data_IF_658505682675
#
_entry.id   IF_658505682675
#
_cell.length_a   1.000
_cell.length_b   1.000
_cell.length_c   1.000
_cell.angle_alpha   90.00
_cell.angle_beta   90.00
_cell.angle_gamma   90.00
#
_symmetry.space_group_name_H-M   'P 1'
#
loop_
_entity.id
_entity.type
_entity.pdbx_description
1 polymer ?
#
# COMPACT_ATOMS: atom_id res chain seq x y z
N UNK A 1 -13.02 17.84 18.53
CA UNK A 1 -12.27 16.70 18.12
C UNK A 1 -12.74 16.66 15.80
N UNK A 2 -13.39 17.32 15.63
CA UNK A 2 -13.40 17.25 14.38
C UNK A 2 -12.42 18.34 13.34
N UNK A 3 -11.83 19.04 14.07
CA UNK A 3 -10.85 20.15 13.52
C UNK A 3 -9.70 19.54 13.04
N UNK A 4 -8.66 18.34 13.72
CA UNK A 4 -7.66 17.92 13.43
C UNK A 4 -7.92 16.91 12.15
N UNK A 5 -9.19 16.32 12.13
CA UNK A 5 -9.32 15.76 11.17
C UNK A 5 -8.97 16.50 9.32
N UNK A 6 -9.69 17.36 9.31
CA UNK A 6 -9.88 18.44 8.68
C UNK A 6 -8.00 19.08 8.01
N UNK A 7 -7.79 19.62 9.74
CA UNK A 7 -6.31 19.78 9.13
C UNK A 7 -5.07 19.01 8.66
N UNK A 8 -5.52 17.48 8.78
CA UNK A 8 -5.01 16.38 8.26
C UNK A 8 -4.89 16.23 6.90
N UNK A 9 -6.69 16.14 6.57
CA UNK A 9 -7.25 16.56 4.59
C UNK A 9 -6.48 17.47 4.04
N UNK A 10 -6.32 18.62 4.60
CA UNK A 10 -6.02 19.63 4.40
C UNK A 10 -4.33 19.54 3.83
N UNK A 11 -3.69 18.85 4.98
CA UNK A 11 -2.50 18.89 4.49
C UNK A 11 -1.97 17.55 3.50
N UNK A 12 -2.82 16.74 3.73
CA UNK A 12 -2.37 14.84 2.64
C UNK A 12 -3.01 15.64 1.23
N UNK A 13 -4.17 16.93 1.08
CA UNK A 13 -4.22 17.19 -0.30
C UNK A 13 -3.54 17.80 -0.76
N UNK A 14 -2.24 18.91 -0.03
CA UNK A 14 -1.47 19.80 -0.30
C UNK A 14 -0.07 18.87 -0.46
N UNK A 15 0.34 18.24 0.32
CA UNK A 15 1.51 16.98 -0.31
C UNK A 15 1.31 16.27 -1.33
N UNK A 16 -0.39 15.77 -1.49
CA UNK A 16 -0.82 15.04 -2.68
C UNK A 16 -0.17 15.88 -3.93
N UNK A 17 -0.74 17.00 -3.96
CA UNK A 17 -0.62 18.06 -5.17
C UNK A 17 0.99 18.45 -5.85
N UNK A 18 1.99 18.50 -4.21
CA UNK A 18 3.02 18.89 -4.49
C UNK A 18 4.01 17.80 -4.82
N UNK A 19 3.79 16.23 -4.52
CA UNK A 19 4.09 15.10 -5.21
C UNK A 19 4.25 14.80 -6.42
N UNK A 20 3.20 15.48 -7.43
CA UNK A 20 2.64 15.37 -8.76
C UNK A 20 3.66 16.38 -9.47
N UNK A 21 4.09 16.97 -8.87
CA UNK A 21 4.76 18.60 -9.67
C UNK A 21 6.19 18.70 -9.59
N UNK A 22 7.20 17.99 -9.02
CA UNK A 22 8.53 17.69 -8.78
C UNK A 22 9.23 17.26 -9.65
N UNK A 23 9.78 17.77 -10.64
CA UNK A 23 10.66 17.09 -11.73
C UNK A 23 12.07 16.26 -11.51
N UNK A 24 12.87 16.19 -10.02
CA UNK A 24 14.17 15.61 -9.56
C UNK A 24 14.04 15.05 -8.28
N UNK A 25 14.38 13.66 -8.47
CA UNK A 25 14.93 12.84 -7.46
C UNK A 25 15.54 11.56 -7.81
N UNK A 26 16.38 11.24 -8.08
CA UNK A 26 16.95 9.60 -8.27
C UNK A 26 17.30 9.20 -6.74
N UNK A 27 16.40 7.99 -6.46
CA UNK A 27 16.16 6.57 -5.85
C UNK A 27 15.22 5.92 -5.97
N UNK A 28 14.64 4.48 -7.26
CA UNK A 28 14.05 3.94 -7.27
C UNK A 28 12.44 4.40 -6.90
N UNK A 29 12.18 5.69 -7.88
CA UNK A 29 11.76 6.57 -7.06
C UNK A 29 9.68 5.86 -6.71
N UNK A 30 9.85 6.51 -5.34
CA UNK A 30 7.99 6.10 -5.08
C UNK A 30 7.43 6.77 -5.69
N UNK A 31 7.27 6.90 -7.17
CA UNK A 31 6.15 7.29 -8.30
C UNK A 31 4.64 7.10 -7.89
N UNK A 32 3.69 7.92 -7.75
CA UNK A 32 2.49 8.09 -7.70
C UNK A 32 1.89 7.27 -6.96
N UNK A 33 0.89 6.12 -7.11
CA UNK A 33 0.68 5.20 -6.21
C UNK A 33 1.58 4.44 -4.94
N UNK A 34 3.01 3.84 -5.60
CA UNK A 34 3.65 4.01 -4.43
C UNK A 34 4.64 4.34 -3.59
N UNK A 35 4.02 5.96 -4.03
CA UNK A 35 4.38 6.95 -2.65
C UNK A 35 3.86 7.22 -1.78
N UNK A 36 2.20 7.17 -2.39
CA UNK A 36 1.08 7.27 -0.99
C UNK A 36 1.15 5.94 -0.53
N UNK A 37 1.02 4.79 -0.60
CA UNK A 37 1.63 3.92 -0.11
C UNK A 37 2.42 3.52 1.18
N UNK A 38 3.76 4.55 0.67
CA UNK A 38 4.96 4.61 1.41
C UNK A 38 4.53 5.33 2.70
N UNK A 39 3.98 6.76 2.20
CA UNK A 39 3.72 7.41 3.24
C UNK A 39 2.78 7.07 4.18
N UNK A 40 1.84 6.51 3.55
CA UNK A 40 1.02 5.42 4.90
C UNK A 40 1.84 4.30 5.66
N UNK A 41 2.56 3.76 5.20
CA UNK A 41 3.09 2.56 6.03
C UNK A 41 4.39 3.25 6.79
N UNK A 42 5.24 4.61 6.86
CA UNK A 42 6.34 5.35 6.84
C UNK A 42 5.97 5.05 8.74
N UNK A 43 5.43 5.52 9.42
CA UNK A 43 5.06 5.25 10.55
C UNK A 43 4.90 3.99 11.26
N UNK A 44 4.67 3.15 10.54
CA UNK A 44 4.79 1.31 11.19
C UNK A 44 6.38 1.47 11.39
N UNK A 45 7.41 1.68 10.97
CA UNK A 45 8.70 1.37 10.91
C UNK A 45 9.85 1.84 12.15
N UNK A 46 8.74 3.11 12.72
CA UNK A 46 9.36 3.65 13.84
C UNK A 46 8.40 2.82 15.44
N UNK A 47 7.41 2.41 15.10
CA UNK A 47 6.25 1.68 15.91
C UNK A 47 7.63 0.34 16.31
N UNK A 48 8.01 0.28 17.96
CA UNK A 48 8.63 -0.69 17.99
C UNK A 48 7.78 -2.11 18.21
N UNK A 49 6.26 -2.05 18.57
CA UNK A 49 5.56 -2.87 18.82
C UNK A 49 5.67 -3.92 17.49
N UNK A 50 5.21 -3.03 16.39
CA UNK A 50 5.06 -3.51 15.43
C UNK A 50 6.56 -3.96 14.37
N UNK A 51 7.49 -3.63 14.92
CA UNK A 51 8.79 -4.31 14.68
C UNK A 51 9.52 -5.15 15.18
N UNK A 52 8.66 -5.32 16.56
CA UNK A 52 8.90 -7.07 16.87
C UNK A 52 7.88 -8.14 16.52
N UNK A 53 6.65 -7.66 16.48
CA UNK A 53 5.81 -8.60 16.07
C UNK A 53 5.96 -9.04 14.71
N UNK A 54 6.68 -8.33 13.98
CA UNK A 54 7.19 -8.93 12.47
C UNK A 54 8.51 -9.11 12.31
N UNK A 55 9.28 -8.71 13.29
CA UNK A 55 10.82 -9.36 13.21
C UNK A 55 11.01 -10.64 12.31
N UNK A 56 10.50 -11.52 12.46
CA UNK A 56 10.88 -13.31 11.73
C UNK A 56 10.12 -13.15 10.75
N UNK A 57 9.09 -12.33 10.31
CA UNK A 57 8.31 -12.44 8.94
C UNK A 57 9.11 -11.55 7.60
N UNK A 58 9.15 -12.23 6.54
CA UNK A 58 9.67 -11.72 5.57
C UNK A 58 8.26 -12.30 4.41
N UNK A 59 8.11 -10.62 3.58
CA UNK A 59 7.25 -11.33 2.73
C UNK A 59 6.95 -9.75 1.80
N UNK A 60 6.77 -10.32 0.30
CA UNK A 60 6.72 -9.23 -0.50
C UNK A 60 5.55 -9.26 -0.71
N UNK A 61 4.99 -7.93 -1.27
CA UNK A 61 3.26 -7.77 -1.49
C UNK A 61 3.44 -7.15 -2.86
N UNK A 62 2.92 -7.26 -4.07
CA UNK A 62 2.26 -6.57 -5.01
C UNK A 62 0.81 -5.99 -4.98
N UNK A 63 1.20 -4.72 -4.64
CA UNK A 63 -0.24 -3.99 -5.25
C UNK A 63 -0.45 -3.14 -6.70
N UNK A 64 -1.84 -3.19 -7.49
CA UNK A 64 -1.79 -3.15 -8.42
C UNK A 64 -2.69 -2.51 -8.99
N UNK A 65 -2.75 -0.64 -8.66
CA UNK A 65 -3.79 0.17 -9.01
C UNK A 65 -3.59 0.11 -10.31
N UNK A 66 -5.13 -0.86 -10.85
CA UNK A 66 -5.38 -1.08 -12.41
C UNK A 66 -5.29 0.07 -13.41
N UNK A 67 -5.72 1.24 -12.61
CA UNK A 67 -5.91 2.31 -13.59
C UNK A 67 -4.93 3.77 -13.41
N UNK A 68 -3.85 3.25 -12.91
CA UNK A 68 -2.51 3.79 -13.02
C UNK A 68 -1.58 3.10 -13.40
N UNK A 69 -0.25 4.02 -14.02
CA UNK A 69 1.08 3.48 -14.68
C UNK A 69 1.76 2.82 -13.75
N UNK A 70 1.55 3.40 -12.30
CA UNK A 70 2.78 2.65 -11.53
C UNK A 70 1.68 1.27 -10.50
N UNK A 71 2.71 0.26 -10.13
CA UNK A 71 1.99 -0.34 -8.92
C UNK A 71 3.22 -0.33 -8.26
N UNK A 72 3.08 -0.63 -6.43
CA UNK A 72 3.67 -1.30 -5.39
C UNK A 72 4.08 -2.12 -5.13
N UNK A 73 5.75 -1.87 -4.61
CA UNK A 73 5.62 -3.51 -4.48
C UNK A 73 6.38 -2.90 -2.70
N UNK A 74 5.51 -4.04 -1.52
CA UNK A 74 6.13 -3.11 0.04
C UNK A 74 6.11 -4.71 0.30
N UNK A 75 8.26 -4.66 0.91
CA UNK A 75 8.92 -5.52 1.05
C UNK A 75 8.58 -5.51 2.41
N UNK A 76 7.93 -6.46 3.04
CA UNK A 76 8.24 -6.62 5.11
C UNK A 76 9.79 -7.67 4.93
N UNK A 77 10.18 -7.35 5.58
CA UNK A 77 12.11 -7.84 6.27
C UNK A 77 12.48 -7.29 7.75
N UNK A 78 12.27 -8.28 8.42
CA UNK A 78 13.30 -7.85 9.65
C UNK A 78 12.48 -7.13 10.85
N UNK A 79 11.24 -6.88 10.69
CA UNK A 79 10.19 -5.73 11.16
C UNK A 79 10.55 -4.34 10.30
N UNK A 80 10.97 -4.25 9.58
CA UNK A 80 10.76 -3.05 8.61
C UNK A 80 9.90 -3.27 7.32
N UNK A 81 9.25 -2.24 6.50
CA UNK A 81 8.23 -1.60 5.46
C UNK A 81 9.22 -1.48 4.87
N UNK A 82 9.29 -1.60 3.45
CA UNK A 82 9.84 -1.06 2.44
C UNK A 82 9.01 -1.02 1.16
N UNK A 83 8.78 -0.02 0.19
CA UNK A 83 7.97 0.53 -0.68
C UNK A 83 8.44 0.79 -1.89
N UNK A 84 8.39 -0.21 -2.83
CA UNK A 84 8.90 0.30 -4.29
C UNK A 84 8.09 0.69 -5.29
N UNK A 85 8.16 1.52 -6.07
CA UNK A 85 7.15 1.59 -7.51
C UNK A 85 7.65 0.59 -8.71
N UNK A 86 7.03 0.02 -9.41
CA UNK A 86 6.94 -0.37 -10.60
C UNK A 86 6.11 -0.14 -11.22
N UNK A 87 6.33 -0.13 -12.71
CA UNK A 87 5.76 0.00 -13.93
C UNK A 87 4.60 -1.23 -14.06
N UNK A 88 3.15 -0.52 -14.26
CA UNK A 88 2.40 -1.86 -14.44
C UNK A 88 2.41 -2.35 -15.62
N UNK A 89 2.92 -1.64 -16.64
CA UNK A 89 2.64 -1.65 -18.23
C UNK A 89 4.06 -2.20 -19.04
N UNK A 90 4.31 -3.40 -19.45
CA UNK A 90 3.77 -4.17 -19.63
C UNK A 90 3.21 -5.07 -18.22
N UNK A 91 2.39 -5.69 -18.67
CA UNK A 91 1.75 -6.64 -17.14
C UNK A 91 2.81 -7.93 -16.94
N UNK A 92 3.29 -8.28 -17.99
CA UNK A 92 4.26 -9.12 -17.66
C UNK A 92 5.51 -9.11 -17.11
N UNK A 93 5.59 -7.64 -16.78
CA UNK A 93 7.08 -7.24 -15.32
C UNK A 93 5.82 -7.66 -14.01
N UNK A 94 5.17 -8.04 -13.86
CA UNK A 94 4.04 -8.29 -12.63
C UNK A 94 4.18 -9.78 -12.27
N UNK A 95 4.44 -10.38 -12.64
CA UNK A 95 4.57 -11.84 -12.65
C UNK A 95 5.16 -11.83 -11.27
N UNK A 96 4.56 -13.26 -10.82
CA UNK A 96 5.58 -13.92 -10.04
C UNK A 96 6.61 -14.23 -9.91
N UNK A 97 7.22 -14.91 -11.21
CA UNK A 97 8.53 -15.45 -11.35
C UNK A 97 9.43 -14.25 -11.54
N UNK A 98 8.99 -13.37 -12.10
CA UNK A 98 9.93 -12.05 -11.84
C UNK A 98 9.85 -11.30 -10.80
N UNK A 99 9.28 -11.24 -10.23
CA UNK A 99 9.46 -10.33 -9.10
C UNK A 99 9.77 -10.88 -7.80
N UNK A 100 8.63 -11.73 -7.59
CA UNK A 100 9.10 -12.89 -5.93
C UNK A 100 7.37 -12.39 -5.66
N UNK A 101 6.86 -12.01 -5.65
CA UNK A 101 5.57 -11.30 -4.90
C UNK A 101 4.90 -12.66 -3.89
N UNK A 102 5.06 -12.74 -2.68
CA UNK A 102 3.63 -13.29 -1.65
C UNK A 102 2.58 -13.48 -2.02
N UNK A 103 1.68 -12.29 -2.36
CA UNK A 103 0.52 -12.00 -2.14
C UNK A 103 0.52 -10.72 -3.62
N UNK A 104 -0.34 -10.73 -4.29
CA UNK A 104 -0.48 -9.95 -5.09
C UNK A 104 -1.87 -9.54 -5.24
N UNK A 105 -2.26 -7.85 -5.02
CA UNK A 105 -3.82 -7.59 -5.23
C UNK A 105 -3.59 -6.15 -6.58
N UNK A 106 -4.47 -6.57 -7.09
CA UNK A 106 -4.93 -5.75 -8.49
C UNK A 106 -6.61 -4.92 -7.86
N UNK A 107 -6.52 -3.48 -7.94
CA UNK A 107 -8.40 -2.74 -8.00
C UNK A 107 -7.72 -1.43 -8.76
N UNK A 108 -9.06 -0.92 -8.63
CA UNK A 108 -8.72 0.45 -8.90
C UNK A 108 -7.94 1.32 -7.97
N UNK A 109 -7.54 2.70 -8.24
CA UNK A 109 -6.99 3.46 -7.42
C UNK A 109 -8.13 4.13 -6.65
N UNK A 110 -9.41 4.96 -7.10
CA UNK A 110 -10.48 4.95 -6.01
C UNK A 110 -11.07 3.76 -5.23
N UNK A 111 -10.78 2.21 -5.54
CA UNK A 111 -11.28 1.65 -4.74
C UNK A 111 -10.15 1.55 -3.27
N UNK A 112 -8.87 1.75 -3.39
CA UNK A 112 -7.54 2.06 -3.18
C UNK A 112 -8.00 2.79 -2.12
N UNK A 113 -8.07 4.10 -2.54
CA UNK A 113 -8.35 5.42 -1.38
C UNK A 113 -9.43 5.20 -0.82
N UNK A 114 -10.59 4.41 -0.86
CA UNK A 114 -11.63 4.33 -0.18
C UNK A 114 -11.34 3.34 1.03
N UNK A 115 -10.04 2.29 0.88
CA UNK A 115 -9.52 1.43 1.51
C UNK A 115 -8.92 2.34 2.74
N UNK A 116 -7.65 3.41 1.93
CA UNK A 116 -6.84 3.92 2.95
C UNK A 116 -7.66 4.97 3.58
N UNK A 117 -8.74 5.72 3.58
CA UNK A 117 -9.21 6.80 3.90
C UNK A 117 -10.58 5.87 5.07
N UNK A 118 -10.04 5.04 5.33
CA UNK A 118 -11.13 4.05 6.25
C UNK A 118 -12.26 4.41 6.06
N UNK A 119 -12.73 4.47 4.98
CA UNK A 119 -14.20 4.63 4.23
C UNK A 119 -14.91 3.06 4.06
N UNK A 120 -14.05 2.23 4.08
CA UNK A 120 -14.10 0.91 3.94
C UNK A 120 -13.41 -0.10 5.13
N UNK A 121 -14.15 -0.78 5.93
CA UNK A 121 -14.14 -1.51 7.24
C UNK A 121 -13.59 -2.73 5.86
N UNK A 122 -12.41 -3.72 6.88
CA UNK A 122 -11.62 -4.86 6.66
C UNK A 122 -12.98 -6.03 6.11
N UNK A 123 -14.54 -5.94 6.50
CA UNK A 123 -14.92 -6.22 5.75
C UNK A 123 -15.91 -6.03 4.59
N UNK A 124 -15.97 -4.37 4.62
CA UNK A 124 -16.19 -4.02 2.97
C UNK A 124 -14.99 -4.31 2.32
N UNK A 125 -13.81 -4.42 2.81
CA UNK A 125 -12.40 -4.83 1.59
C UNK A 125 -12.74 -6.23 0.88
N UNK A 126 -13.08 -7.24 1.92
CA UNK A 126 -13.64 -8.52 1.55
C UNK A 126 -14.92 -8.91 0.57
N UNK A 127 -15.75 -7.76 0.98
CA UNK A 127 -17.01 -7.80 0.51
C UNK A 127 -16.32 -7.63 -1.19
N UNK A 128 -16.22 -6.69 -1.43
CA UNK A 128 -16.03 -5.90 -2.43
C UNK A 128 -14.84 -6.97 -3.38
N UNK A 129 -13.56 -7.36 -2.91
CA UNK A 129 -12.96 -8.98 -3.07
C UNK A 129 -14.20 -9.95 -3.86
N UNK A 130 -15.23 -10.35 -3.25
CA UNK A 130 -16.18 -11.17 -3.87
C UNK A 130 -17.19 -10.89 -5.11
N UNK A 131 -16.73 -9.38 -4.81
CA UNK A 131 -18.09 -8.41 -6.22
C UNK A 131 -16.95 -8.63 -7.52
N UNK A 132 -15.96 -9.41 -7.57
CA UNK A 132 -14.83 -9.54 -8.75
C UNK A 132 -14.32 -8.12 -9.20
N UNK A 133 -14.33 -7.00 -8.68
CA UNK A 133 -13.63 -5.34 -8.91
C UNK A 133 -11.86 -5.69 -8.24
N UNK A 134 -11.94 -6.76 -7.62
CA UNK A 134 -10.51 -6.66 -6.67
C UNK A 134 -10.09 -7.74 -7.34
N UNK A 135 -8.77 -8.22 -7.69
CA UNK A 135 -8.26 -9.45 -8.11
C UNK A 135 -6.92 -10.04 -7.01
N UNK A 136 -7.15 -10.94 -6.14
CA UNK A 136 -6.00 -11.45 -5.29
C UNK A 136 -5.24 -12.67 -5.64
N UNK A 137 -3.95 -12.67 -5.51
CA UNK A 137 -3.40 -14.26 -5.34
C UNK A 137 -2.74 -14.01 -4.07
N UNK A 138 -2.80 -15.21 -3.68
CA UNK A 138 -1.84 -15.63 -2.22
C UNK A 138 -2.83 -14.62 -0.95
N UNK A 139 -4.15 -15.16 -1.04
CA UNK A 139 -5.11 -14.57 0.07
C UNK A 139 -4.71 -15.03 1.41
N UNK A 140 -4.08 -15.88 1.94
CA UNK A 140 -3.36 -16.76 3.30
C UNK A 140 -2.65 -15.76 3.56
N UNK A 141 -1.53 -15.54 2.98
CA UNK A 141 -0.22 -14.50 3.10
C UNK A 141 -1.15 -12.99 3.16
N UNK A 142 -2.07 -12.27 2.06
CA UNK A 142 -2.85 -11.79 2.37
C UNK A 142 -3.01 -11.18 3.86
N UNK A 143 -3.57 -12.02 4.76
CA UNK A 143 -4.02 -11.86 6.28
C UNK A 143 -3.27 -11.81 6.90
N UNK A 144 -1.20 -12.02 6.50
CA UNK A 144 -0.66 -10.78 7.07
C UNK A 144 -0.14 -9.40 7.05
N UNK A 145 -0.92 -9.35 5.81
CA UNK A 145 -1.07 -7.62 4.76
C UNK A 145 -1.87 -6.93 6.12
N UNK A 146 -3.19 -7.86 6.42
CA UNK A 146 -4.20 -6.95 6.69
C UNK A 146 -3.91 -6.84 8.21
N UNK A 147 -2.74 -7.96 8.92
CA UNK A 147 -2.63 -7.24 10.29
C UNK A 147 -1.65 -6.35 10.70
N UNK A 148 -0.88 -5.82 9.28
CA UNK A 148 -0.08 -4.84 9.08
C UNK A 148 -1.12 -3.78 9.00
N UNK A 149 -2.17 -3.66 8.74
CA UNK A 149 -2.98 -2.57 8.86
C UNK A 149 -3.53 -2.17 10.13
N UNK A 150 -4.20 -3.52 10.70
CA UNK A 150 -4.56 -3.50 12.14
C UNK A 150 -3.52 -2.23 12.85
N UNK A 151 -2.13 -2.51 12.34
CA UNK A 151 -1.09 -1.80 13.54
C UNK A 151 -1.54 0.20 12.90
N UNK A 152 -2.12 0.00 11.52
CA UNK A 152 -2.16 1.81 11.47
C UNK A 152 -3.38 1.93 11.90
N UNK A 153 -4.49 0.95 12.75
CA UNK A 153 -5.73 1.40 13.27
C UNK A 153 -5.52 1.57 14.34
N UNK A 154 -4.42 1.21 15.04
CA UNK A 154 -4.35 1.30 16.78
C UNK A 154 -3.36 2.61 16.82
N UNK A 155 -3.05 3.12 16.11
CA UNK A 155 -2.29 4.71 16.52
C UNK A 155 -3.21 5.89 15.64
#
# INVERSE_FOLDING_TARGET
MAFQILDFIFQAKKEMFDCMNRPDMTLKEQRGFAGLIANVLKPLNENPNFNKAFKEIQRKFLINATNLKYAAIITLEKGSITVESIQNKPTNNLTKDKIGWDAYIAMDAQVFLAIAMKKLSLLGILKKLIEKKIKIRGITKLLIFLKILKFLEEE
#
